data_IF_244562507714
#
_entry.id   IF_244562507714
#
_cell.length_a   1.000
_cell.length_b   1.000
_cell.length_c   1.000
_cell.angle_alpha   90.00
_cell.angle_beta   90.00
_cell.angle_gamma   90.00
#
_symmetry.space_group_name_H-M   'P 1'
#
loop_
_entity.id
_entity.type
_entity.pdbx_description
1 polymer ?
#
# COMPACT_ATOMS: atom_id res chain seq x y z
N UNK A 1 -19.98 -13.46 11.64
CA UNK A 1 -18.40 -13.67 11.87
C UNK A 1 -18.60 -12.87 13.78
N UNK A 2 -18.55 -11.74 13.15
CA UNK A 2 -18.38 -10.83 14.46
C UNK A 2 -19.45 -10.45 15.36
N UNK A 3 -20.68 -10.78 15.12
CA UNK A 3 -21.93 -10.93 15.42
C UNK A 3 -22.11 -11.35 16.53
N UNK A 4 -21.22 -12.73 16.71
CA UNK A 4 -21.14 -13.99 18.42
C UNK A 4 -20.48 -13.05 19.44
N UNK A 5 -19.91 -12.31 19.41
CA UNK A 5 -19.17 -11.01 20.34
C UNK A 5 -19.90 -10.31 20.72
N UNK A 6 -20.57 -9.77 20.16
CA UNK A 6 -22.21 -8.59 20.39
C UNK A 6 -22.59 -8.36 19.47
N UNK A 7 -23.71 -7.06 19.96
CA UNK A 7 -24.15 -6.21 18.53
C UNK A 7 -23.46 -5.20 18.07
N UNK A 8 -23.77 -4.97 16.80
CA UNK A 8 -22.84 -4.92 15.58
C UNK A 8 -23.08 -3.57 15.26
N UNK A 9 -23.01 -2.47 15.40
CA UNK A 9 -23.58 -1.26 15.00
C UNK A 9 -23.29 -1.57 13.44
N UNK A 10 -22.08 -1.26 12.83
CA UNK A 10 -21.69 -0.86 11.52
C UNK A 10 -20.66 -1.93 11.25
N UNK A 11 -20.56 -2.37 10.00
CA UNK A 11 -19.81 -2.85 9.00
C UNK A 11 -19.26 -2.69 7.69
N UNK A 12 -18.06 -2.14 7.54
CA UNK A 12 -17.41 -1.28 6.33
C UNK A 12 -16.13 -2.38 5.78
N UNK A 13 -16.98 -2.73 4.52
CA UNK A 13 -15.51 -3.38 3.81
C UNK A 13 -14.91 -2.19 2.78
N UNK A 14 -13.52 -2.06 2.85
CA UNK A 14 -12.85 -1.04 2.26
C UNK A 14 -12.29 -1.72 0.67
N UNK A 15 -13.09 -0.52 -0.32
CA UNK A 15 -12.45 -1.10 -1.62
C UNK A 15 -11.67 -0.36 -2.42
N UNK A 16 -11.10 -1.11 -3.60
CA UNK A 16 -10.45 -0.10 -4.41
C UNK A 16 -11.08 0.87 -5.19
N UNK A 17 -10.25 2.55 -4.85
CA UNK A 17 -11.16 3.42 -5.32
C UNK A 17 -11.48 3.00 -7.09
N UNK A 18 -10.67 2.28 -8.20
CA UNK A 18 -10.42 2.39 -9.57
C UNK A 18 -11.26 1.24 -10.08
N UNK A 19 -10.64 -0.21 -9.37
CA UNK A 19 -10.98 -1.61 -9.59
C UNK A 19 -12.05 -2.28 -8.72
N UNK A 20 -12.91 -1.37 -7.60
CA UNK A 20 -13.81 -1.61 -6.79
C UNK A 20 -13.47 -3.35 -6.27
N UNK A 21 -12.23 -3.42 -6.44
CA UNK A 21 -11.65 -4.90 -5.75
C UNK A 21 -12.01 -4.55 -3.99
N UNK A 22 -11.68 -5.94 -3.51
CA UNK A 22 -11.52 -5.33 -2.11
C UNK A 22 -10.42 -5.59 -1.70
N UNK A 23 -9.92 -5.43 -0.67
CA UNK A 23 -9.02 -5.00 0.09
C UNK A 23 -7.97 -5.57 0.94
N UNK A 24 -9.22 -6.55 1.45
CA UNK A 24 -8.62 -7.51 2.90
C UNK A 24 -8.73 -6.66 3.79
N UNK A 25 -9.44 -5.16 3.75
CA UNK A 25 -9.60 -4.31 5.50
C UNK A 25 -10.82 -4.25 5.20
N UNK A 26 -11.37 -3.81 6.65
CA UNK A 26 -12.97 -3.91 6.96
C UNK A 26 -12.59 -2.92 8.32
N UNK A 27 -13.80 -2.77 8.94
CA UNK A 27 -13.89 -1.97 10.13
C UNK A 27 -15.14 -2.63 10.30
N UNK A 28 -15.74 -2.87 11.83
CA UNK A 28 -16.27 -3.32 12.58
C UNK A 28 -16.46 -2.39 13.64
N UNK A 29 -17.56 -1.55 13.79
CA UNK A 29 -18.33 -0.81 15.25
C UNK A 29 -19.00 -1.94 16.41
N UNK A 30 -18.69 -1.86 17.20
CA UNK A 30 -19.50 -2.73 18.07
C UNK A 30 -20.29 -2.22 19.34
N UNK A 31 -21.31 -2.09 19.70
CA UNK A 31 -22.11 -1.07 20.29
C UNK A 31 -21.47 -1.48 21.76
N UNK A 32 -20.66 -2.67 22.13
CA UNK A 32 -19.90 -2.57 22.96
C UNK A 32 -18.58 -3.01 22.95
N UNK A 33 -17.71 -2.02 23.79
CA UNK A 33 -16.22 -1.97 23.97
C UNK A 33 -15.64 -2.96 24.62
N UNK A 34 -16.04 -3.80 25.16
CA UNK A 34 -16.32 -5.62 26.04
C UNK A 34 -16.35 -6.22 24.31
N UNK A 35 -17.62 -6.55 23.33
CA UNK A 35 -17.97 -6.89 22.27
C UNK A 35 -16.76 -6.97 21.56
N UNK A 36 -15.59 -5.39 21.19
CA UNK A 36 -15.16 -5.13 20.54
C UNK A 36 -13.41 -5.45 21.04
N UNK A 37 -13.28 -5.96 21.95
CA UNK A 37 -12.05 -6.71 23.11
C UNK A 37 -11.89 -8.28 22.40
N UNK A 38 -13.08 -8.67 23.05
CA UNK A 38 -13.95 -9.82 23.22
C UNK A 38 -13.49 -10.67 21.59
N UNK A 39 -13.82 -9.76 20.84
CA UNK A 39 -13.52 -10.15 18.93
C UNK A 39 -12.20 -10.42 18.75
N UNK A 40 -11.42 -9.20 18.90
CA UNK A 40 -9.81 -9.04 18.92
C UNK A 40 -9.07 -10.31 19.56
N UNK A 41 -10.17 -10.56 20.66
CA UNK A 41 -8.71 -11.83 21.55
C UNK A 41 -9.33 -12.85 20.48
N UNK A 42 -10.80 -13.46 20.11
CA UNK A 42 -10.61 -14.49 19.48
C UNK A 42 -10.52 -14.82 18.03
N UNK A 43 -10.67 -13.60 17.53
CA UNK A 43 -10.39 -13.69 15.94
C UNK A 43 -8.91 -12.93 15.82
N UNK A 44 -8.35 -12.22 16.06
CA UNK A 44 -6.77 -12.17 15.87
C UNK A 44 -6.14 -13.46 15.79
N UNK A 45 -5.03 -13.49 14.85
CA UNK A 45 -4.06 -15.06 14.06
C UNK A 45 -5.28 -16.29 14.40
N UNK A 46 -6.75 -15.67 13.41
CA UNK A 46 -7.52 -17.56 13.56
C UNK A 46 -7.21 -17.48 12.12
N UNK A 47 -7.62 -18.48 11.58
CA UNK A 47 -7.58 -18.56 10.09
C UNK A 47 -8.70 -18.69 9.56
N UNK A 48 -9.05 -18.24 8.57
CA UNK A 48 -10.71 -18.11 7.87
C UNK A 48 -10.01 -18.36 5.97
N UNK A 49 -10.73 -19.43 5.48
CA UNK A 49 -10.50 -19.53 4.16
C UNK A 49 -9.51 -19.66 3.85
N UNK A 50 -8.24 -20.04 4.84
CA UNK A 50 -6.89 -19.94 4.43
C UNK A 50 -6.25 -19.25 4.35
N UNK A 51 -6.79 -17.82 4.91
CA UNK A 51 -6.20 -16.53 5.28
C UNK A 51 -6.39 -16.50 6.82
N UNK A 52 -5.04 -15.72 7.73
CA UNK A 52 -4.80 -15.34 8.68
C UNK A 52 -5.71 -14.36 9.46
N UNK A 53 -6.26 -13.85 9.74
CA UNK A 53 -7.17 -12.39 10.27
C UNK A 53 -6.10 -12.01 11.32
N UNK A 54 -5.89 -10.51 10.85
CA UNK A 54 -4.97 -9.44 11.20
C UNK A 54 -6.43 -8.92 12.49
N UNK A 55 -6.89 -9.03 13.55
CA UNK A 55 -8.08 -7.98 14.49
C UNK A 55 -6.94 -7.27 15.27
N UNK A 56 -7.13 -6.06 15.05
CA UNK A 56 -7.00 -4.90 16.37
C UNK A 56 -7.90 -3.98 16.57
N UNK A 57 -8.04 -3.09 17.75
CA UNK A 57 -8.46 -2.09 17.98
C UNK A 57 -7.90 -0.71 17.48
N UNK A 58 -8.75 -0.23 16.65
CA UNK A 58 -7.98 0.80 16.07
C UNK A 58 -8.87 2.18 16.12
N UNK A 59 -8.09 3.37 16.73
CA UNK A 59 -8.89 4.09 17.43
C UNK A 59 -8.47 5.75 15.55
N UNK A 60 -10.06 5.80 15.72
CA UNK A 60 -9.74 6.87 14.26
C UNK A 60 -9.67 6.08 13.33
N UNK A 61 -9.43 4.76 13.19
CA UNK A 61 -9.05 4.35 11.82
C UNK A 61 -7.66 4.94 11.29
N UNK A 62 -6.65 4.90 12.18
CA UNK A 62 -5.31 5.60 11.75
C UNK A 62 -4.63 4.48 11.27
N UNK A 63 -4.63 3.30 11.62
CA UNK A 63 -3.62 1.89 10.99
C UNK A 63 -4.25 1.48 9.91
N UNK A 64 -6.04 1.49 9.78
CA UNK A 64 -6.56 0.54 8.51
C UNK A 64 -6.02 1.94 7.56
N UNK A 65 -6.28 2.91 7.70
CA UNK A 65 -5.93 4.49 6.86
C UNK A 65 -4.38 4.20 6.19
N UNK A 66 -3.65 4.27 6.82
CA UNK A 66 -2.63 3.74 6.43
C UNK A 66 -1.96 1.87 5.88
N UNK A 67 -2.84 1.73 6.18
CA UNK A 67 -2.88 0.34 5.62
C UNK A 67 -3.55 0.25 4.02
N UNK A 68 -4.58 0.69 4.04
CA UNK A 68 -5.14 1.37 2.67
C UNK A 68 -4.38 2.17 1.80
N UNK A 69 -3.69 2.97 2.27
CA UNK A 69 -2.94 3.59 1.15
C UNK A 69 -1.63 3.15 0.70
N UNK A 70 -0.91 2.50 1.63
CA UNK A 70 0.08 0.97 0.88
C UNK A 70 -0.78 0.22 -0.01
N UNK A 71 -1.69 -0.54 0.03
CA UNK A 71 -2.27 -0.84 -1.15
C UNK A 71 -2.55 -0.78 -2.03
N UNK A 72 -3.30 0.74 -2.44
CA UNK A 72 -4.11 1.90 -3.08
C UNK A 72 -2.34 1.96 -3.96
N UNK A 73 -1.33 2.59 -3.30
CA UNK A 73 -0.31 3.05 -4.26
C UNK A 73 0.46 2.00 -4.77
N UNK A 74 0.15 0.48 -4.27
CA UNK A 74 0.79 -0.84 -5.13
C UNK A 74 2.08 -0.79 -4.26
N UNK A 75 2.48 -0.66 -2.91
CA UNK A 75 3.27 -1.24 -1.99
C UNK A 75 3.33 -2.21 -1.59
N UNK A 76 2.33 -2.59 -1.48
CA UNK A 76 1.51 -4.17 -1.15
C UNK A 76 0.43 -5.14 -1.55
N UNK A 77 0.25 -6.06 -1.57
CA UNK A 77 -0.88 -6.64 -1.48
C UNK A 77 -2.12 -6.96 -0.36
N UNK A 78 -3.16 -6.89 -0.49
CA UNK A 78 -3.47 -7.45 0.72
C UNK A 78 -3.14 -8.63 1.37
N UNK A 79 -2.48 -9.26 0.98
CA UNK A 79 -2.04 -10.75 1.53
C UNK A 79 -0.68 -10.22 1.89
N UNK A 80 0.03 -9.44 2.24
CA UNK A 80 1.62 -8.85 2.39
C UNK A 80 1.40 -8.06 2.77
N UNK A 81 0.19 -7.30 3.09
CA UNK A 81 0.01 -6.02 4.26
C UNK A 81 0.97 -5.84 5.63
N UNK A 82 1.66 -5.12 5.67
CA UNK A 82 2.39 -5.35 7.08
C UNK A 82 1.51 -5.42 8.80
N UNK A 83 1.19 -5.89 9.09
CA UNK A 83 0.81 -5.97 10.22
C UNK A 83 0.66 -6.42 11.71
N UNK A 84 2.32 -7.04 11.73
CA UNK A 84 2.55 -7.53 12.97
C UNK A 84 3.47 -6.17 13.70
N UNK A 85 3.95 -6.34 15.04
CA UNK A 85 4.52 -6.01 15.74
C UNK A 85 6.05 -5.44 14.96
N UNK A 86 6.12 -5.98 13.78
CA UNK A 86 7.58 -6.10 13.28
C UNK A 86 7.47 -4.77 12.25
N UNK A 87 6.75 -3.94 12.72
CA UNK A 87 6.72 -2.50 11.21
C UNK A 87 8.16 -1.42 11.86
N UNK A 88 9.03 -2.07 12.89
CA UNK A 88 10.19 -1.10 12.88
C UNK A 88 11.12 -1.85 11.66
N UNK A 89 11.70 -3.13 11.69
CA UNK A 89 11.98 -3.95 10.48
C UNK A 89 11.72 -3.89 9.54
N UNK A 90 10.22 -4.36 9.05
CA UNK A 90 9.39 -3.89 7.50
C UNK A 90 9.99 -2.30 7.45
N UNK A 91 9.88 -1.37 8.48
CA UNK A 91 10.00 -0.14 8.31
C UNK A 91 11.18 0.38 7.37
N UNK A 92 12.10 -0.23 7.80
CA UNK A 92 13.52 -0.03 7.43
C UNK A 92 13.25 -0.64 6.14
N UNK A 93 13.47 -1.64 5.75
CA UNK A 93 13.16 -2.21 4.37
C UNK A 93 12.45 -1.72 3.51
N UNK A 94 11.20 -0.90 3.83
CA UNK A 94 10.38 -0.12 2.96
C UNK A 94 11.22 1.13 2.34
N UNK A 95 11.66 1.74 3.66
CA UNK A 95 12.54 3.08 3.13
C UNK A 95 13.24 2.65 2.34
N UNK A 96 14.00 2.01 2.42
CA UNK A 96 15.11 1.17 1.59
C UNK A 96 14.80 1.06 0.47
N UNK A 97 13.59 0.40 0.42
CA UNK A 97 12.73 0.34 -1.27
C UNK A 97 12.40 1.55 -2.19
N UNK A 98 11.97 1.93 -1.32
CA UNK A 98 11.85 3.66 -2.06
C UNK A 98 12.83 4.22 -2.27
N UNK A 99 13.67 4.50 -1.29
CA UNK A 99 14.87 5.01 -1.44
C UNK A 99 15.34 4.60 -2.60
N UNK A 100 15.86 3.15 -3.04
CA UNK A 100 16.48 2.39 -4.16
C UNK A 100 14.97 3.00 -5.26
N UNK A 101 14.09 2.90 -5.18
CA UNK A 101 13.10 3.06 -6.37
C UNK A 101 13.40 4.75 -6.77
N UNK A 102 13.11 5.49 -5.54
CA UNK A 102 13.59 6.77 -6.00
C UNK A 102 15.14 7.34 -7.09
N UNK A 103 15.74 7.07 -6.41
CA UNK A 103 17.60 6.65 -7.21
C UNK A 103 17.63 6.17 -8.73
N UNK A 104 16.63 4.91 -8.54
CA UNK A 104 16.34 3.80 -10.66
C UNK A 104 15.81 5.36 -11.21
N UNK A 105 14.59 5.96 -10.99
CA UNK A 105 13.80 6.90 -11.54
C UNK A 105 14.87 7.90 -11.39
N UNK A 106 15.71 8.61 -10.72
CA UNK A 106 16.60 9.85 -10.73
C UNK A 106 17.52 9.20 -12.23
N UNK A 107 18.24 8.35 -12.25
CA UNK A 107 19.27 8.08 -12.74
C UNK A 107 18.88 7.18 -13.99
N UNK A 108 17.75 6.91 -14.18
CA UNK A 108 16.75 6.66 -15.52
C UNK A 108 16.68 7.64 -16.36
N UNK A 109 15.91 9.04 -15.61
CA UNK A 109 15.70 10.14 -16.24
C UNK A 109 16.75 11.03 -16.90
N UNK A 110 17.88 11.08 -16.07
CA UNK A 110 19.34 11.32 -16.43
C UNK A 110 19.50 10.70 -17.18
N UNK A 111 19.74 9.07 -17.58
CA UNK A 111 20.49 8.34 -18.53
C UNK A 111 19.28 9.08 -20.18
N UNK A 112 18.26 9.05 -19.88
CA UNK A 112 17.33 9.28 -20.99
C UNK A 112 17.42 10.79 -21.58
N UNK A 113 17.66 11.75 -20.64
CA UNK A 113 18.38 13.18 -21.08
C UNK A 113 19.70 13.00 -21.75
N UNK A 114 20.53 12.83 -21.18
CA UNK A 114 21.88 12.55 -21.60
C UNK A 114 22.21 11.36 -22.87
N UNK A 115 21.81 10.65 -22.70
CA UNK A 115 22.29 9.42 -23.82
C UNK A 115 20.98 9.28 -24.71
N UNK A 116 20.17 9.59 -24.70
CA UNK A 116 19.04 9.76 -25.78
C UNK A 116 18.73 11.32 -26.37
N UNK A 117 18.39 12.34 -25.57
CA UNK A 117 17.60 13.15 -25.69
C UNK A 117 18.73 14.67 -26.12
N UNK A 118 19.83 14.78 -25.92
CA UNK A 118 20.78 15.27 -26.34
C UNK A 118 21.97 14.59 -27.64
N UNK A 119 21.98 13.45 -27.55
CA UNK A 119 22.42 13.22 -29.09
C UNK A 119 21.65 13.06 -29.94
N UNK A 120 20.17 12.94 -30.08
CA UNK A 120 19.10 13.26 -30.67
C UNK A 120 19.41 14.64 -31.43
N UNK A 121 19.27 15.70 -30.14
CA UNK A 121 19.73 16.75 -30.50
C UNK A 121 20.73 17.21 -31.80
N UNK A 122 21.63 16.77 -31.09
CA UNK A 122 22.99 16.80 -31.91
C UNK A 122 23.46 16.42 -33.27
N UNK A 123 22.44 15.28 -33.59
CA UNK A 123 22.50 14.73 -34.42
C UNK A 123 21.93 15.62 -35.33
N UNK A 124 20.30 15.95 -35.26
CA UNK A 124 19.55 17.08 -35.74
C UNK A 124 20.19 18.36 -36.14
N UNK A 125 21.00 18.31 -35.27
CA UNK A 125 21.69 20.16 -34.93
C UNK A 125 23.03 19.99 -36.64
N UNK A 126 23.64 18.72 -36.14
CA UNK A 126 24.30 18.43 -37.08
C UNK A 126 24.20 18.04 -38.72
N UNK A 127 22.37 17.41 -39.45
CA UNK A 127 21.90 17.61 -40.49
C UNK A 127 21.31 18.82 -40.85
N UNK A 128 21.28 19.90 -39.61
CA UNK A 128 20.66 20.71 -40.52
C UNK A 128 21.65 21.94 -41.00
N UNK A 129 23.13 21.94 -40.34
CA UNK A 129 23.98 22.70 -40.76
C UNK A 129 24.58 22.12 -42.28
N UNK A 130 24.83 21.00 -42.44
CA UNK A 130 24.99 20.81 -43.48
C UNK A 130 24.30 20.73 -44.45
N UNK A 131 22.32 20.95 -44.60
CA UNK A 131 21.77 21.22 -45.38
C UNK A 131 21.94 23.07 -45.80
N UNK A 132 22.55 23.87 -44.90
CA UNK A 132 22.71 25.53 -45.22
C UNK A 132 24.42 25.51 -45.92
N UNK A 133 24.93 24.37 -45.89
CA UNK A 133 26.51 24.49 -46.62
C UNK A 133 26.66 24.29 -48.41
#
# INVERSE_FOLDING_TARGET
>A
MCRKFGAVDEVEILLHPRTRKHLGLARVLFASPRAAKDSVRHLHNTSVMGNVIHAQIDVKGQQRMKLYELIVSGSCTPQTVPTGPDQAETGVLAALVQEMKLTMQRDLNRKMVENVAFRAFDAWWERKEEQVK
#
